data_IF_063655463054
#
_entry.id   IF_063655463054
#
_cell.length_a   1.000
_cell.length_b   1.000
_cell.length_c   1.000
_cell.angle_alpha   90.00
_cell.angle_beta   90.00
_cell.angle_gamma   90.00
#
_symmetry.space_group_name_H-M   'P 1'
#
loop_
_entity.id
_entity.type
_entity.pdbx_description
1 polymer ?
#
# COMPACT_ATOMS: atom_id res chain seq x y z
N UNK A 1 7.76 20.20 44.71
CA UNK A 1 8.27 19.24 43.50
C UNK A 1 7.35 17.90 42.89
N UNK A 2 6.85 17.47 44.19
CA UNK A 2 5.73 15.96 44.22
C UNK A 2 4.50 16.52 43.09
N UNK A 3 3.83 17.80 43.14
CA UNK A 3 2.94 18.05 42.09
C UNK A 3 3.19 18.70 40.74
N UNK A 4 4.32 18.40 40.31
CA UNK A 4 4.53 18.21 38.96
C UNK A 4 5.29 16.73 38.29
N UNK A 5 5.40 16.41 39.06
CA UNK A 5 5.20 14.34 38.53
C UNK A 5 4.22 13.80 38.03
N UNK A 6 3.43 14.09 38.89
CA UNK A 6 1.94 12.92 38.83
C UNK A 6 1.69 13.06 36.88
N UNK A 7 1.62 14.41 36.57
CA UNK A 7 0.99 14.63 35.41
C UNK A 7 1.92 13.97 33.92
N UNK A 8 3.12 13.59 34.46
CA UNK A 8 4.17 13.44 33.64
C UNK A 8 3.93 11.42 34.13
N UNK A 9 4.03 11.03 34.98
CA UNK A 9 3.39 9.67 35.09
C UNK A 9 2.35 9.36 34.49
N UNK A 10 1.17 9.71 34.55
CA UNK A 10 0.20 9.66 34.04
C UNK A 10 0.29 10.01 31.79
N UNK A 11 0.74 10.96 31.77
CA UNK A 11 1.26 10.83 30.60
C UNK A 11 2.02 9.55 29.82
N UNK A 12 3.12 9.30 30.74
CA UNK A 12 4.07 8.30 30.72
C UNK A 12 3.07 7.29 29.68
N UNK A 13 2.23 6.61 31.10
CA UNK A 13 1.81 5.14 31.62
C UNK A 13 0.19 5.87 29.92
N UNK A 14 -0.24 6.71 29.50
CA UNK A 14 -0.98 6.81 28.57
C UNK A 14 -0.48 6.65 27.10
N UNK A 15 1.15 7.17 26.82
CA UNK A 15 1.88 6.97 25.54
C UNK A 15 2.10 5.42 25.95
N UNK A 16 2.49 4.68 27.05
CA UNK A 16 2.85 3.22 27.02
C UNK A 16 1.35 2.13 26.34
N UNK A 17 0.08 2.99 26.78
CA UNK A 17 -1.23 2.13 26.35
C UNK A 17 -1.24 2.22 25.13
N UNK A 18 -1.27 3.69 24.51
CA UNK A 18 -1.31 4.18 23.03
C UNK A 18 -0.11 3.35 22.04
N UNK A 19 0.91 3.08 22.64
CA UNK A 19 1.99 2.36 21.98
C UNK A 19 1.46 1.20 21.74
N UNK A 20 0.82 0.20 22.92
CA UNK A 20 0.50 -1.22 22.95
C UNK A 20 -0.79 -1.53 21.86
N UNK A 21 -1.98 0.00 21.93
CA UNK A 21 -2.73 -0.32 20.89
C UNK A 21 -2.06 -0.50 19.20
N UNK A 22 -1.23 0.55 18.78
CA UNK A 22 -0.71 0.78 17.88
C UNK A 22 -0.37 -0.54 17.38
N UNK A 23 0.76 -1.56 18.32
CA UNK A 23 1.40 -2.77 18.45
C UNK A 23 -0.10 -3.83 17.90
N UNK A 24 -1.27 -3.77 18.58
CA UNK A 24 -2.31 -4.23 18.52
C UNK A 24 -2.62 -4.40 17.05
N UNK A 25 -2.92 -2.78 16.71
CA UNK A 25 -3.38 -2.84 15.66
C UNK A 25 -2.76 -3.23 13.83
N UNK A 26 -0.99 -3.39 14.30
CA UNK A 26 -0.25 -3.47 13.00
C UNK A 26 -0.39 -4.80 13.17
N UNK A 27 -0.48 -5.54 14.54
CA UNK A 27 -0.74 -7.36 13.96
C UNK A 27 -1.50 -7.67 13.54
N UNK A 28 -2.76 -6.96 13.94
CA UNK A 28 -3.98 -7.39 13.12
C UNK A 28 -5.16 -7.62 14.43
N UNK A 29 -4.61 -7.81 15.81
CA UNK A 29 -5.32 -8.24 16.81
C UNK A 29 -6.56 -7.35 17.13
N UNK A 30 -7.94 -7.97 17.78
CA UNK A 30 -8.58 -7.28 18.21
C UNK A 30 -8.09 -6.92 19.70
N UNK A 31 -9.01 -5.41 20.04
CA UNK A 31 -8.39 -4.19 21.21
C UNK A 31 -8.55 -5.58 22.67
N UNK A 32 -9.25 -6.63 22.58
CA UNK A 32 -9.65 -6.95 23.72
C UNK A 32 -8.69 -8.00 24.26
N UNK A 33 -7.66 -8.44 23.55
CA UNK A 33 -6.54 -9.35 24.01
C UNK A 33 -5.37 -8.33 24.73
N UNK A 34 -5.39 -9.02 25.87
CA UNK A 34 -3.95 -8.42 26.59
C UNK A 34 -2.91 -8.52 26.17
N UNK A 35 -1.84 -7.68 25.61
CA UNK A 35 -0.18 -7.86 25.34
C UNK A 35 0.47 -7.58 26.85
N UNK A 36 1.17 -8.34 26.43
CA UNK A 36 1.69 -8.64 27.73
C UNK A 36 3.16 -9.12 27.03
N UNK A 37 4.29 -7.70 27.44
CA UNK A 37 5.80 -7.43 27.05
C UNK A 37 6.75 -8.33 28.21
N UNK A 38 7.56 -9.35 27.42
CA UNK A 38 8.34 -10.28 28.59
C UNK A 38 9.56 -9.47 28.78
N UNK A 39 10.02 -8.80 27.66
CA UNK A 39 11.45 -7.91 27.57
C UNK A 39 11.73 -6.80 27.87
N UNK A 40 12.72 -6.77 28.94
CA UNK A 40 12.90 -5.51 29.59
C UNK A 40 14.17 -4.94 28.34
N UNK A 41 14.00 -3.11 28.20
CA UNK A 41 14.90 -2.20 27.16
C UNK A 41 16.17 -2.58 27.76
N UNK A 42 16.63 -3.00 28.89
CA UNK A 42 18.02 -2.95 29.38
C UNK A 42 18.78 -4.14 28.72
N UNK A 43 17.52 -5.25 27.96
CA UNK A 43 18.54 -5.87 27.47
C UNK A 43 19.10 -6.14 25.98
N UNK A 44 18.50 -5.02 25.16
CA UNK A 44 18.71 -4.20 24.28
C UNK A 44 19.87 -3.03 24.09
N UNK A 45 19.54 -2.15 25.06
CA UNK A 45 20.30 -1.07 25.61
C UNK A 45 21.71 -0.99 24.65
N UNK A 46 22.83 -2.06 24.69
CA UNK A 46 23.97 -2.73 23.95
C UNK A 46 23.84 -2.73 22.40
N UNK A 47 22.77 -3.71 22.10
CA UNK A 47 22.27 -3.59 20.40
C UNK A 47 22.23 -2.43 19.81
N UNK A 48 21.50 -1.64 20.47
CA UNK A 48 20.46 -0.24 20.16
C UNK A 48 22.17 0.40 20.26
N UNK A 49 23.19 0.90 21.11
CA UNK A 49 23.99 1.87 21.10
C UNK A 49 25.59 1.06 19.70
N UNK A 50 25.59 -0.32 20.28
CA UNK A 50 26.14 -0.84 18.99
C UNK A 50 25.52 -0.08 17.36
N UNK A 51 24.43 -0.55 17.44
CA UNK A 51 23.79 0.05 15.93
C UNK A 51 24.00 1.14 15.13
N UNK A 52 24.06 2.14 16.57
CA UNK A 52 24.16 3.47 16.43
C UNK A 52 25.26 3.80 15.38
N UNK A 53 26.64 3.18 15.80
CA UNK A 53 27.73 3.29 14.99
C UNK A 53 28.04 2.61 13.82
N UNK A 54 26.96 2.15 13.15
CA UNK A 54 27.37 1.56 11.76
C UNK A 54 26.50 2.66 11.27
N UNK A 55 27.69 3.04 10.24
CA UNK A 55 26.85 3.94 9.19
C UNK A 55 26.40 2.75 7.85
N UNK A 56 25.53 1.86 8.20
CA UNK A 56 25.12 1.22 7.03
C UNK A 56 23.93 2.00 6.33
N UNK A 57 24.31 1.93 4.91
CA UNK A 57 23.16 3.00 4.07
C UNK A 57 21.76 1.68 3.83
N UNK A 58 21.16 1.89 4.50
CA UNK A 58 19.67 1.66 5.13
C UNK A 58 19.07 1.17 3.30
N UNK A 59 19.44 0.66 2.57
CA UNK A 59 18.88 0.19 1.24
C UNK A 59 17.37 0.04 1.45
N UNK A 60 16.80 1.19 0.60
CA UNK A 60 15.38 1.45 0.28
C UNK A 60 15.05 -0.03 -0.53
N UNK A 61 15.62 -0.65 -1.00
CA UNK A 61 15.08 -1.79 -1.67
C UNK A 61 13.79 -2.76 -1.12
N UNK A 62 13.92 -2.78 0.42
CA UNK A 62 12.90 -3.63 1.14
C UNK A 62 11.68 -3.11 1.58
N UNK A 63 12.08 -1.42 1.23
CA UNK A 63 10.90 -0.59 1.74
C UNK A 63 9.19 -1.26 0.78
N UNK A 64 8.53 -1.09 2.05
CA UNK A 64 7.38 -1.41 1.13
C UNK A 64 6.48 -0.46 0.50
N UNK A 65 7.01 0.65 0.67
CA UNK A 65 6.53 1.89 0.06
C UNK A 65 7.35 1.87 -1.61
N UNK A 66 8.53 1.49 -1.79
CA UNK A 66 9.40 1.31 -3.12
C UNK A 66 9.09 0.22 -3.52
N UNK A 67 8.54 -0.96 -2.95
CA UNK A 67 8.14 -2.26 -3.57
C UNK A 67 6.49 -1.84 -4.44
N UNK A 68 5.87 -1.37 -3.20
CA UNK A 68 4.59 -0.36 -3.90
C UNK A 68 4.31 0.19 -5.03
N UNK A 69 5.47 1.13 -5.36
CA UNK A 69 5.79 1.93 -6.16
C UNK A 69 6.27 1.18 -7.43
N UNK A 70 6.68 0.17 -7.73
CA UNK A 70 7.88 -0.37 -8.67
C UNK A 70 6.44 -1.32 -8.85
N UNK A 71 5.16 -1.89 -8.50
CA UNK A 71 4.39 -2.31 -8.85
C UNK A 71 3.72 -1.77 -9.54
N UNK A 72 3.49 -0.74 -8.95
CA UNK A 72 2.28 0.11 -9.69
C UNK A 72 2.80 0.61 -11.24
N UNK A 73 4.40 1.09 -10.55
CA UNK A 73 5.37 1.07 -12.60
C UNK A 73 5.05 0.16 -13.47
N UNK A 74 5.05 -1.13 -12.81
CA UNK A 74 4.77 -2.39 -13.92
C UNK A 74 2.95 -2.42 -14.67
N UNK A 75 2.23 -1.95 -13.60
CA UNK A 75 0.83 -2.08 -13.73
C UNK A 75 0.47 -0.79 -15.22
N UNK A 76 1.21 0.30 -14.86
CA UNK A 76 1.20 1.18 -16.11
C UNK A 76 1.75 1.42 -16.93
N UNK A 77 3.00 0.48 -17.00
CA UNK A 77 3.73 -0.32 -18.01
C UNK A 77 2.76 -1.18 -19.31
N UNK A 78 1.85 -2.15 -18.07
CA UNK A 78 0.97 -3.02 -18.86
C UNK A 78 0.04 -2.29 -19.37
N UNK A 79 -0.69 -1.16 -18.68
CA UNK A 79 -1.66 -0.34 -19.21
C UNK A 79 -1.16 0.88 -20.72
N UNK A 80 -0.40 0.94 -20.33
CA UNK A 80 0.37 1.17 -21.53
C UNK A 80 0.60 0.65 -23.15
N UNK A 81 0.33 -0.89 -22.87
CA UNK A 81 0.34 -1.68 -23.95
C UNK A 81 -0.86 -2.36 -24.24
N UNK A 82 -1.80 -2.45 -23.04
CA UNK A 82 -3.45 -1.96 -23.70
C UNK A 82 -3.59 -0.93 -24.40
N UNK A 83 -3.14 0.18 -24.30
CA UNK A 83 -3.64 1.61 -25.05
C UNK A 83 -3.28 1.39 -25.96
N UNK A 84 -1.60 0.64 -26.46
CA UNK A 84 -1.10 0.04 -27.70
C UNK A 84 -1.61 -0.76 -28.51
N UNK A 85 -2.67 -1.52 -28.49
CA UNK A 85 -3.29 -2.59 -28.98
C UNK A 85 -4.59 -2.24 -29.21
N UNK A 86 -4.91 -0.78 -28.97
CA UNK A 86 -6.32 -0.34 -29.69
C UNK A 86 -6.08 0.30 -31.19
N UNK A 87 -4.60 -0.02 -31.71
CA UNK A 87 -4.35 0.17 -32.98
C UNK A 87 -4.18 -0.79 -33.55
N UNK A 88 -4.54 -2.39 -32.83
CA UNK A 88 -4.11 -3.32 -33.33
C UNK A 88 -6.32 -3.81 -33.80
N UNK A 89 -5.84 -5.12 -34.82
CA UNK A 89 -7.21 -5.00 -35.29
C UNK A 89 -7.56 -6.13 -34.07
N UNK A 90 -8.93 -6.18 -33.77
CA UNK A 90 -9.74 -6.76 -33.10
C UNK A 90 -10.52 -7.98 -33.60
N UNK A 91 -10.29 -9.43 -33.32
CA UNK A 91 -11.15 -10.47 -33.91
C UNK A 91 -12.53 -10.95 -32.64
N UNK A 92 -13.70 -10.90 -32.91
CA UNK A 92 -14.56 -11.37 -31.56
C UNK A 92 -15.53 -12.46 -32.32
N UNK A 93 -15.44 -13.44 -31.16
CA UNK A 93 -16.67 -14.30 -31.44
C UNK A 93 -17.69 -14.22 -30.46
N UNK A 94 -18.89 -14.39 -31.00
CA UNK A 94 -19.97 -14.59 -30.26
C UNK A 94 -20.83 -15.28 -30.54
N UNK A 95 -21.72 -16.42 -29.23
CA UNK A 95 -22.22 -17.25 -30.17
C UNK A 95 -23.69 -17.02 -28.95
N UNK A 96 -24.64 -16.81 -29.68
CA UNK A 96 -25.92 -16.66 -28.84
C UNK A 96 -27.15 -18.06 -29.62
N UNK A 97 -27.59 -18.48 -28.28
CA UNK A 97 -28.57 -19.45 -28.20
C UNK A 97 -29.86 -18.94 -27.90
N UNK A 98 -31.12 -18.82 -28.37
CA UNK A 98 -32.04 -18.32 -27.92
C UNK A 98 -33.43 -18.97 -28.66
N UNK A 99 -33.91 -19.14 -26.86
CA UNK A 99 -35.47 -20.45 -27.07
C UNK A 99 -36.49 -19.36 -27.30
N UNK A 100 -37.45 -19.20 -28.04
CA UNK A 100 -38.60 -18.21 -27.40
C UNK A 100 -39.95 -19.08 -28.13
N UNK A 101 -40.70 -18.44 -27.71
CA UNK A 101 -42.19 -18.84 -28.33
C UNK A 101 -43.02 -17.10 -28.67
N UNK A 102 -43.82 -17.28 -29.65
CA UNK A 102 -44.62 -16.30 -30.05
C UNK A 102 -45.70 -16.12 -29.18
N UNK A 103 -46.32 -15.14 -28.32
CA UNK A 103 -47.46 -15.14 -27.58
C UNK A 103 -48.44 -15.32 -28.68
N UNK A 104 -48.99 -16.36 -28.68
CA UNK A 104 -50.78 -15.95 -28.90
C UNK A 104 -52.13 -16.51 -28.03
N UNK A 105 -53.15 -15.25 -27.93
CA UNK A 105 -53.84 -14.89 -26.78
C UNK A 105 -54.73 -15.91 -27.12
N UNK A 106 -55.23 -16.52 -28.40
CA UNK A 106 -55.99 -17.96 -28.74
C UNK A 106 -55.54 -19.78 -28.56
N UNK A 107 -54.58 -19.35 -28.09
CA UNK A 107 -53.71 -20.97 -27.82
C UNK A 107 -53.09 -21.25 -26.57
N UNK A 108 -53.53 -22.15 -25.59
CA UNK A 108 -52.67 -22.56 -24.46
C UNK A 108 -51.70 -22.86 -24.28
N UNK A 109 -50.99 -21.95 -22.85
CA UNK A 109 -49.57 -22.04 -22.91
C UNK A 109 -48.72 -23.23 -23.59
N UNK A 110 -49.53 -24.49 -23.00
CA UNK A 110 -48.92 -26.00 -23.52
C UNK A 110 -48.76 -26.30 -24.95
N UNK A 111 -49.50 -25.28 -25.36
CA UNK A 111 -49.62 -25.83 -27.49
C UNK A 111 -48.70 -24.43 -27.87
N UNK A 112 -47.93 -23.59 -27.67
CA UNK A 112 -47.17 -22.78 -27.95
C UNK A 112 -46.06 -23.29 -28.27
N UNK A 113 -45.84 -23.40 -29.86
CA UNK A 113 -44.76 -23.69 -30.92
C UNK A 113 -43.34 -23.27 -30.23
N UNK A 114 -42.63 -23.60 -29.85
CA UNK A 114 -41.55 -23.18 -29.59
C UNK A 114 -40.18 -23.16 -30.62
N UNK A 115 -39.63 -22.06 -30.61
CA UNK A 115 -38.31 -22.30 -31.51
C UNK A 115 -37.62 -22.37 -31.13
N UNK A 116 -36.22 -22.73 -31.34
CA UNK A 116 -35.24 -22.90 -31.13
C UNK A 116 -33.97 -21.77 -32.29
N UNK A 117 -33.29 -20.58 -31.98
CA UNK A 117 -32.25 -20.66 -32.74
C UNK A 117 -31.15 -20.45 -32.51
N UNK A 118 -30.07 -20.56 -33.62
CA UNK A 118 -28.51 -20.45 -32.72
C UNK A 118 -28.09 -19.64 -33.70
N UNK A 119 -27.04 -18.84 -33.09
CA UNK A 119 -26.21 -17.83 -34.07
C UNK A 119 -24.73 -17.54 -33.75
N UNK A 120 -23.93 -18.14 -34.85
CA UNK A 120 -22.13 -17.93 -34.40
C UNK A 120 -22.11 -16.70 -35.09
N UNK A 121 -21.73 -15.57 -34.73
CA UNK A 121 -21.27 -14.44 -35.22
C UNK A 121 -19.72 -14.29 -34.77
N UNK A 122 -18.81 -13.86 -36.04
CA UNK A 122 -17.23 -13.27 -36.29
C UNK A 122 -17.44 -11.70 -36.06
N UNK A 123 -17.14 -11.22 -35.84
CA UNK A 123 -16.85 -9.65 -35.69
C UNK A 123 -15.03 -9.39 -36.39
N UNK A 124 -14.47 -8.80 -37.08
CA UNK A 124 -13.38 -8.03 -37.58
C UNK A 124 -13.40 -6.92 -37.19
N UNK A 125 -12.60 -6.11 -36.43
CA UNK A 125 -12.92 -4.63 -36.22
C UNK A 125 -11.62 -3.88 -36.67
N UNK A 126 -10.63 -3.48 -37.58
CA UNK A 126 -9.74 -2.72 -38.01
C UNK A 126 -9.82 -1.73 -37.63
N UNK A 127 -9.31 -1.12 -36.51
CA UNK A 127 -9.22 0.64 -36.65
C UNK A 127 -8.44 1.61 -37.15
N UNK A 128 -8.82 2.00 -38.76
CA UNK A 128 -7.99 2.61 -39.63
C UNK A 128 -7.54 3.89 -38.90
N UNK A 129 -8.01 4.89 -38.22
CA UNK A 129 -7.91 5.73 -37.78
C UNK A 129 -8.98 6.25 -36.47
N UNK A 130 -8.25 6.35 -35.53
CA UNK A 130 -9.23 6.75 -34.26
C UNK A 130 -7.99 8.16 -33.69
N UNK A 131 -8.37 8.94 -33.54
CA UNK A 131 -7.67 10.44 -32.89
C UNK A 131 -7.63 10.12 -31.26
N UNK A 132 -8.63 9.29 -30.61
CA UNK A 132 -8.66 9.12 -29.32
C UNK A 132 -7.67 7.94 -29.03
N UNK A 133 -7.22 7.02 -29.83
CA UNK A 133 -6.19 5.97 -29.24
C UNK A 133 -4.76 6.91 -29.22
N UNK A 134 -4.35 7.64 -29.62
CA UNK A 134 -3.25 8.67 -29.45
C UNK A 134 -3.47 9.22 -28.27
N UNK A 135 -4.53 10.07 -28.38
CA UNK A 135 -4.67 10.78 -26.65
C UNK A 135 -4.56 9.53 -25.39
N UNK A 136 -4.85 8.28 -25.68
CA UNK A 136 -5.09 7.39 -24.63
C UNK A 136 -3.19 6.87 -24.62
N UNK A 137 -2.72 6.48 -25.76
CA UNK A 137 -1.24 6.28 -25.71
C UNK A 137 -0.10 7.46 -24.88
N UNK A 138 -0.94 8.83 -25.25
CA UNK A 138 -0.26 9.64 -24.87
C UNK A 138 -0.60 10.07 -23.40
N UNK A 139 -1.39 10.14 -22.55
CA UNK A 139 -2.01 9.65 -21.36
C UNK A 139 -1.72 9.13 -20.58
N UNK A 140 -1.03 7.57 -21.26
CA UNK A 140 -0.66 6.19 -20.65
C UNK A 140 0.61 7.13 -20.26
N UNK A 141 1.38 7.55 -21.11
CA UNK A 141 3.11 7.98 -21.09
C UNK A 141 3.16 9.26 -20.01
N UNK A 142 2.29 10.46 -19.93
CA UNK A 142 2.29 11.29 -18.72
C UNK A 142 1.91 10.13 -17.75
N UNK A 143 1.40 9.81 -17.02
CA UNK A 143 1.11 8.86 -16.17
C UNK A 143 2.11 7.88 -15.93
N UNK A 144 2.75 7.21 -16.51
CA UNK A 144 3.85 7.23 -16.22
C UNK A 144 5.39 7.63 -15.93
N UNK A 145 5.73 8.77 -16.52
CA UNK A 145 6.06 9.95 -15.91
C UNK A 145 5.89 10.50 -14.62
N UNK A 146 4.59 11.22 -14.26
CA UNK A 146 4.22 11.37 -13.18
C UNK A 146 4.47 9.98 -12.21
N UNK A 147 4.26 9.11 -12.36
CA UNK A 147 4.84 7.69 -11.29
C UNK A 147 6.20 8.00 -11.28
N UNK A 148 7.39 8.31 -12.29
CA UNK A 148 8.79 8.42 -11.92
C UNK A 148 9.04 9.36 -11.12
N UNK A 149 8.69 10.22 -11.16
CA UNK A 149 8.96 11.49 -10.89
C UNK A 149 8.44 11.55 -9.09
N UNK A 150 7.19 10.64 -8.81
CA UNK A 150 6.94 10.75 -7.71
C UNK A 150 7.59 9.38 -6.71
N UNK A 151 7.81 8.49 -7.56
CA UNK A 151 9.45 7.52 -7.05
C UNK A 151 10.46 8.04 -6.76
N UNK A 152 10.84 9.40 -7.39
CA UNK A 152 12.54 10.01 -6.71
C UNK A 152 11.61 11.02 -5.63
N UNK A 153 10.81 11.09 -5.82
CA UNK A 153 10.35 12.38 -4.46
C UNK A 153 10.28 11.48 -3.42
N UNK A 154 9.52 9.97 -3.40
CA UNK A 154 9.55 9.26 -2.13
C UNK A 154 10.25 8.64 -1.68
N UNK A 155 11.57 8.60 -2.89
CA UNK A 155 13.02 8.05 -2.40
C UNK A 155 13.87 9.07 -1.61
N UNK A 156 13.91 10.52 -1.59
CA UNK A 156 13.93 11.86 -1.62
C UNK A 156 13.38 11.59 0.25
N UNK A 157 12.11 11.41 0.35
CA UNK A 157 11.47 11.79 1.55
C UNK A 157 11.42 10.75 2.25
N UNK A 158 11.89 9.70 1.68
CA UNK A 158 12.24 8.13 3.11
C UNK A 158 13.79 7.85 3.19
N UNK A 159 14.97 8.77 2.39
CA UNK A 159 15.66 8.89 2.74
C UNK A 159 16.14 10.32 4.01
N UNK A 160 15.37 11.46 3.79
CA UNK A 160 15.62 12.16 5.13
C UNK A 160 14.55 11.78 6.26
N UNK A 161 13.86 11.01 6.24
CA UNK A 161 13.16 10.33 7.53
C UNK A 161 14.17 9.60 8.22
N UNK A 162 15.05 8.81 7.33
CA UNK A 162 15.98 8.18 7.63
C UNK A 162 17.13 8.50 8.96
N UNK A 163 17.41 9.53 7.50
CA UNK A 163 18.31 10.92 9.02
C UNK A 163 17.59 11.07 9.64
N UNK A 164 16.82 11.57 9.67
CA UNK A 164 15.33 12.46 10.87
C UNK A 164 15.54 11.25 12.11
N UNK A 165 14.93 10.11 11.62
CA UNK A 165 14.90 8.85 12.70
C UNK A 165 16.32 8.71 13.58
N UNK A 166 17.50 8.79 12.93
CA UNK A 166 18.49 8.70 13.60
C UNK A 166 19.10 9.60 14.15
N UNK A 167 18.95 11.00 13.70
CA UNK A 167 19.20 11.69 14.49
C UNK A 167 18.61 11.77 15.89
N UNK A 168 17.31 11.53 15.84
CA UNK A 168 16.15 11.64 17.23
C UNK A 168 16.98 10.34 17.89
N UNK A 169 17.25 9.61 17.46
CA UNK A 169 17.83 8.22 17.94
C UNK A 169 19.07 8.70 19.05
N UNK A 170 19.87 8.90 18.13
CA UNK A 170 21.27 9.64 18.73
C UNK A 170 20.85 10.38 20.06
N UNK A 171 20.16 11.94 19.95
CA UNK A 171 19.91 12.21 20.65
C UNK A 171 19.15 12.15 22.09
N UNK A 172 17.91 11.20 21.32
CA UNK A 172 17.88 10.06 22.45
C UNK A 172 18.58 9.35 23.47
N UNK A 173 19.41 9.10 23.11
CA UNK A 173 20.75 7.88 23.37
C UNK A 173 21.47 9.07 24.36
N UNK A 174 21.65 10.34 24.04
CA UNK A 174 22.64 10.91 24.56
C UNK A 174 22.05 11.70 26.33
N UNK A 175 20.22 11.75 25.85
CA UNK A 175 19.65 11.97 26.51
C UNK A 175 19.46 10.95 28.58
N UNK A 176 19.93 9.61 27.53
CA UNK A 176 19.21 8.40 28.52
C UNK A 176 21.02 8.41 29.26
N UNK A 177 21.86 8.57 28.70
CA UNK A 177 22.87 8.30 29.05
C UNK A 177 23.32 10.19 30.26
N UNK A 178 22.74 11.20 30.00
CA UNK A 178 23.10 11.95 30.46
C UNK A 178 22.00 12.08 31.88
N UNK A 179 20.74 11.73 31.61
CA UNK A 179 19.79 10.72 33.10
C UNK A 179 20.64 10.16 33.85
N UNK A 180 21.24 9.36 33.16
CA UNK A 180 22.05 8.02 33.99
C UNK A 180 23.12 8.69 35.15
N UNK A 181 23.89 9.46 34.53
CA UNK A 181 24.46 10.48 34.98
C UNK A 181 24.33 10.92 36.51
N UNK A 182 23.04 11.81 36.00
CA UNK A 182 22.06 12.76 37.20
C UNK A 182 21.67 12.10 38.03
N UNK A 183 20.94 10.28 37.92
CA UNK A 183 20.33 10.18 39.08
C UNK A 183 21.91 9.22 39.87
N UNK A 184 23.08 8.54 39.30
CA UNK A 184 24.01 8.65 39.80
C UNK A 184 24.48 9.77 40.83
N UNK A 185 24.32 11.08 40.73
CA UNK A 185 24.69 12.19 41.65
C UNK A 185 24.00 12.27 42.43
N UNK A 186 22.74 11.83 42.12
CA UNK A 186 21.68 12.39 43.19
C UNK A 186 21.36 11.23 44.35
N UNK A 187 21.96 9.97 44.07
CA UNK A 187 22.33 8.92 45.34
C UNK A 187 23.40 8.96 46.19
N UNK A 188 24.85 9.87 46.05
CA UNK A 188 25.31 10.69 46.95
C UNK A 188 25.37 11.90 47.72
#
# INVERSE_FOLDING_TARGET
QMRSIKPNVISAANGVTLAKLQLKVLMGITADVELKTEDSLTNYETAVFANQLKDEEVGLENNTTMKQLDLNMKMLEKSLKVAKSSFIPTLSMSFSYNYQSLYNPNINFFEYNWSNSSSLMFNLSIPLYKASNFTKVKSARIQMRQLDWNRIDTERKLNMEIVSYRNNMAASSEQVVSNKEKDRKSVV
#
